data_IF_458091800138
#
_entry.id   IF_458091800138
#
_cell.length_a   1.000
_cell.length_b   1.000
_cell.length_c   1.000
_cell.angle_alpha   90.00
_cell.angle_beta   90.00
_cell.angle_gamma   90.00
#
_symmetry.space_group_name_H-M   'P 1'
#
loop_
_entity.id
_entity.type
_entity.pdbx_description
1 polymer ?
#
# COMPACT_ATOMS: atom_id res chain seq x y z
N UNK A 1 -5.44 0.18 5.46
CA UNK A 1 -6.96 0.37 5.43
C UNK A 1 -7.79 1.36 6.12
N UNK A 2 -6.50 2.38 6.70
CA UNK A 2 -6.77 3.59 7.64
C UNK A 2 -7.59 4.97 6.55
N UNK A 3 -7.14 4.65 5.31
CA UNK A 3 -7.47 5.96 4.34
C UNK A 3 -8.52 5.39 3.67
N UNK A 4 -8.81 4.04 3.62
CA UNK A 4 -10.07 3.86 3.34
C UNK A 4 -11.39 4.01 4.54
N UNK A 5 -11.32 4.18 5.63
CA UNK A 5 -12.22 4.24 6.96
C UNK A 5 -12.34 3.25 7.34
N UNK A 6 -11.78 2.08 7.64
CA UNK A 6 -12.07 0.97 7.81
C UNK A 6 -12.60 0.83 9.15
N UNK A 7 -13.24 0.82 9.68
CA UNK A 7 -13.44 0.61 11.32
C UNK A 7 -12.70 0.23 12.16
N UNK A 8 -11.93 1.08 12.89
CA UNK A 8 -11.03 0.93 14.09
C UNK A 8 -10.77 -0.51 14.69
N UNK A 9 -12.19 -0.30 15.14
CA UNK A 9 -12.23 -1.16 16.39
C UNK A 9 -12.15 -2.92 15.77
N UNK A 10 -12.89 -3.03 14.06
CA UNK A 10 -12.96 -4.26 13.47
C UNK A 10 -11.44 -4.39 13.07
N UNK A 11 -10.70 -3.78 12.71
CA UNK A 11 -9.15 -4.26 12.42
C UNK A 11 -8.39 -4.17 13.62
N UNK A 12 -8.20 -3.45 14.98
CA UNK A 12 -7.98 -4.02 16.14
C UNK A 12 -8.17 -5.48 16.39
N UNK A 13 -9.35 -5.46 16.12
CA UNK A 13 -10.09 -6.88 16.38
C UNK A 13 -9.78 -8.33 15.90
N UNK A 14 -9.42 -7.60 14.33
CA UNK A 14 -8.91 -8.64 13.61
C UNK A 14 -7.51 -8.78 13.79
N UNK A 15 -6.61 -7.92 14.19
CA UNK A 15 -5.12 -8.34 14.65
C UNK A 15 -4.98 -9.07 16.57
N UNK A 16 -5.86 -8.93 16.90
CA UNK A 16 -5.57 -9.33 18.25
C UNK A 16 -6.60 -10.75 17.89
N UNK A 17 -6.95 -11.61 16.56
CA UNK A 17 -7.35 -12.86 16.49
C UNK A 17 -9.35 -12.89 16.65
N UNK A 18 -9.96 -11.74 17.35
CA UNK A 18 -10.72 -11.91 17.72
C UNK A 18 -12.27 -12.43 16.98
N UNK A 19 -13.34 -12.63 16.98
CA UNK A 19 -14.47 -13.03 16.77
C UNK A 19 -15.28 -11.43 15.96
N UNK A 20 -14.99 -10.53 16.72
CA UNK A 20 -15.41 -9.16 15.84
C UNK A 20 -14.71 -8.70 14.75
N UNK A 21 -13.56 -9.49 14.53
CA UNK A 21 -12.81 -8.96 13.27
C UNK A 21 -13.22 -9.57 11.68
N UNK A 22 -12.99 -9.20 10.82
CA UNK A 22 -13.86 -9.51 9.40
C UNK A 22 -13.35 -10.83 8.84
N UNK A 23 -12.48 -11.75 10.03
CA UNK A 23 -12.39 -13.25 9.45
C UNK A 23 -12.84 -14.06 10.66
N UNK A 24 -13.50 -13.15 11.67
CA UNK A 24 -13.91 -14.38 13.04
C UNK A 24 -12.92 -14.96 13.58
N UNK A 25 -11.80 -14.23 14.15
CA UNK A 25 -9.89 -15.26 14.35
C UNK A 25 -9.55 -16.30 13.56
N UNK A 26 -10.37 -15.79 12.31
CA UNK A 26 -9.91 -17.23 11.56
C UNK A 26 -8.67 -17.22 10.42
N UNK A 27 -8.34 -16.34 10.78
CA UNK A 27 -7.20 -15.79 9.52
C UNK A 27 -6.31 -15.06 10.37
N UNK A 28 -4.92 -14.23 9.53
CA UNK A 28 -4.10 -13.38 9.82
C UNK A 28 -4.22 -11.88 9.81
N UNK A 29 -3.41 -10.81 10.42
CA UNK A 29 -4.08 -9.78 10.57
C UNK A 29 -4.13 -8.78 9.51
N UNK A 30 -3.48 -9.14 8.45
CA UNK A 30 -4.27 -8.44 6.99
C UNK A 30 -4.76 -9.37 6.21
N UNK A 31 -5.07 -10.40 6.27
CA UNK A 31 -5.65 -11.57 5.48
C UNK A 31 -6.84 -11.45 5.64
N UNK A 32 -7.49 -10.01 5.24
CA UNK A 32 -9.30 -9.77 5.19
C UNK A 32 -9.42 -9.04 4.09
N UNK A 33 -10.54 -9.51 3.38
CA UNK A 33 -11.29 -8.23 2.28
C UNK A 33 -12.44 -7.35 2.87
N UNK A 34 -12.92 -6.42 2.03
CA UNK A 34 -13.74 -5.14 2.78
C UNK A 34 -14.68 -4.78 1.34
N UNK A 35 -15.40 -5.67 0.87
CA UNK A 35 -16.36 -4.82 -0.22
C UNK A 35 -17.18 -3.66 0.03
N UNK A 36 -17.31 -3.20 1.13
CA UNK A 36 -18.27 -1.46 1.61
C UNK A 36 -16.63 -0.72 1.52
N UNK A 37 -15.68 -1.18 1.79
CA UNK A 37 -14.16 -0.15 1.51
C UNK A 37 -13.38 -0.53 0.50
N UNK A 38 -14.10 -1.22 -0.87
CA UNK A 38 -13.54 -1.84 -1.74
C UNK A 38 -11.92 -2.45 -1.60
N UNK A 39 -11.80 -2.86 -0.34
CA UNK A 39 -11.00 -3.62 -0.35
C UNK A 39 -10.53 -5.30 -0.48
N UNK A 40 -9.57 -5.19 -1.49
CA UNK A 40 -9.74 -7.08 -1.80
C UNK A 40 -8.61 -7.84 -0.80
N UNK A 41 -8.93 -8.55 -0.42
CA UNK A 41 -7.63 -9.01 0.93
C UNK A 41 -6.34 -9.71 0.29
N UNK A 42 -5.38 -9.22 1.07
CA UNK A 42 -3.29 -9.36 1.15
C UNK A 42 -4.00 -11.25 0.64
N UNK A 43 -2.70 -11.84 -0.26
CA UNK A 43 -2.60 -12.88 -0.36
C UNK A 43 -1.21 -13.46 0.05
N UNK A 44 -0.55 -14.43 0.79
CA UNK A 44 0.59 -14.61 1.09
C UNK A 44 1.97 -14.89 0.22
N UNK A 45 1.11 -15.49 -0.76
CA UNK A 45 1.88 -15.67 -2.23
C UNK A 45 2.29 -14.20 -2.67
N UNK A 46 3.34 -14.01 -3.46
CA UNK A 46 3.86 -12.98 -3.71
C UNK A 46 3.05 -13.02 -5.35
N UNK A 47 2.84 -12.15 -6.39
CA UNK A 47 2.15 -12.33 -7.68
C UNK A 47 0.93 -12.37 -7.85
N UNK A 48 0.35 -13.40 -7.28
CA UNK A 48 -1.48 -13.27 -7.93
C UNK A 48 -2.31 -12.96 -7.45
N UNK A 49 -1.98 -11.49 -6.41
CA UNK A 49 -2.43 -10.28 -6.20
C UNK A 49 -2.77 -9.64 -7.87
N UNK A 50 -1.97 -9.69 -8.57
CA UNK A 50 -1.78 -8.68 -9.94
C UNK A 50 -2.84 -9.09 -10.74
N UNK A 51 -2.96 -10.52 -11.06
CA UNK A 51 -3.91 -11.39 -11.46
C UNK A 51 -4.98 -11.40 -11.33
N UNK A 52 -4.82 -11.53 -9.62
CA UNK A 52 -6.70 -10.67 -9.40
C UNK A 52 -7.05 -9.59 -9.02
N UNK A 53 -6.28 -8.57 -10.03
CA UNK A 53 -6.13 -7.13 -10.00
C UNK A 53 -6.50 -7.29 -11.44
N UNK A 54 -6.60 -7.71 -12.14
CA UNK A 54 -7.11 -7.92 -13.87
C UNK A 54 -8.20 -7.97 -13.63
N UNK A 55 -8.20 -9.16 -13.05
CA UNK A 55 -10.25 -9.70 -13.25
C UNK A 55 -11.17 -9.60 -12.53
N UNK A 56 -10.59 -7.79 -11.77
CA UNK A 56 -11.33 -6.83 -10.57
C UNK A 56 -11.71 -5.95 -12.09
N UNK A 57 -10.77 -5.19 -12.36
CA UNK A 57 -10.33 -4.28 -13.61
C UNK A 57 -11.71 -4.95 -14.79
N UNK A 58 -11.08 -5.80 -15.06
CA UNK A 58 -12.32 -6.67 -16.54
C UNK A 58 -13.56 -6.81 -16.14
N UNK A 59 -13.69 -6.89 -14.65
CA UNK A 59 -15.22 -7.41 -14.08
C UNK A 59 -16.20 -5.53 -14.17
N UNK A 60 -14.95 -4.57 -14.18
CA UNK A 60 -15.52 -3.56 -14.26
C UNK A 60 -16.00 -2.90 -15.86
N UNK A 61 -14.55 -3.53 -16.66
CA UNK A 61 -14.88 -2.89 -17.77
C UNK A 61 -16.99 -3.76 -18.33
N UNK A 62 -16.94 -4.83 -18.22
CA UNK A 62 -17.53 -5.98 -18.79
C UNK A 62 -18.93 -5.48 -17.65
N UNK A 63 -19.13 -4.72 -17.24
CA UNK A 63 -20.43 -4.21 -16.26
C UNK A 63 -20.30 -2.81 -16.91
N UNK A 64 -19.54 -1.65 -17.48
CA UNK A 64 -19.37 -0.62 -18.09
C UNK A 64 -19.34 0.39 -16.68
N UNK A 65 -18.69 -0.10 -16.02
CA UNK A 65 -18.43 0.66 -14.52
C UNK A 65 -17.08 1.88 -14.89
N UNK A 66 -17.06 3.16 -14.70
CA UNK A 66 -15.95 3.66 -14.77
C UNK A 66 -15.16 3.85 -13.65
N UNK A 67 -14.49 2.40 -13.00
CA UNK A 67 -13.64 2.24 -11.85
C UNK A 67 -11.97 1.71 -12.46
N UNK A 68 -11.20 2.31 -11.72
CA UNK A 68 -9.92 1.43 -11.90
C UNK A 68 -9.21 0.87 -10.22
N UNK A 69 -8.81 -0.02 -10.64
CA UNK A 69 -7.99 -1.06 -9.79
C UNK A 69 -6.42 -0.46 -9.35
N UNK A 70 -6.46 -0.44 -8.32
CA UNK A 70 -4.99 0.14 -7.84
C UNK A 70 -4.24 -1.44 -7.42
N UNK A 71 -3.16 -1.90 -7.28
CA UNK A 71 -2.38 -3.22 -6.94
C UNK A 71 -1.22 -3.05 -6.58
N UNK A 72 -1.03 -3.44 -4.96
CA UNK A 72 0.27 -3.03 -5.04
C UNK A 72 1.47 -4.03 -4.33
N UNK A 73 2.50 -3.97 -4.93
CA UNK A 73 3.65 -5.29 -4.94
C UNK A 73 5.01 -4.17 -4.19
N UNK A 74 5.89 -5.20 -3.66
CA UNK A 74 7.47 -5.14 -3.56
C UNK A 74 8.02 -5.06 -5.02
N UNK A 75 9.30 -4.32 -4.36
CA UNK A 75 10.09 -4.74 -5.88
C UNK A 75 10.70 -6.48 -5.92
N UNK A 76 10.97 -6.96 -4.62
CA UNK A 76 11.24 -8.59 -4.92
C UNK A 76 10.19 -9.62 -5.44
N UNK A 77 8.92 -8.92 -5.61
CA UNK A 77 8.20 -9.61 -6.27
C UNK A 77 7.81 -9.24 -7.88
N UNK A 78 8.48 -8.64 -8.38
CA UNK A 78 8.67 -8.23 -9.91
C UNK A 78 9.05 -8.87 -10.67
N UNK A 79 10.39 -9.97 -9.67
CA UNK A 79 11.01 -11.85 -10.37
C UNK A 79 9.99 -12.70 -10.61
N UNK A 80 8.63 -12.43 -9.88
CA UNK A 80 7.69 -13.65 -10.31
C UNK A 80 7.11 -13.47 -11.29
N UNK A 81 6.93 -15.03 -11.99
CA UNK A 81 6.24 -15.13 -13.27
C UNK A 81 4.72 -14.50 -13.34
N UNK A 82 3.88 -14.17 -12.52
CA UNK A 82 2.98 -13.80 -11.88
C UNK A 82 2.38 -12.71 -12.58
N UNK A 83 3.92 -11.89 -11.88
CA UNK A 83 3.74 -10.26 -12.48
C UNK A 83 4.42 -10.24 -13.66
N UNK A 84 5.18 -10.49 -14.24
CA UNK A 84 4.94 -10.44 -16.83
C UNK A 84 3.98 -11.12 -16.60
N UNK A 85 3.24 -11.53 -16.64
CA UNK A 85 2.44 -12.66 -16.65
C UNK A 85 0.45 -11.67 -16.65
N UNK A 86 0.26 -10.94 -15.41
CA UNK A 86 -0.17 -10.12 -15.28
C UNK A 86 -0.59 -8.35 -16.00
N UNK A 87 1.01 -8.01 -15.88
CA UNK A 87 1.01 -6.90 -16.68
C UNK A 87 0.73 -7.30 -18.23
N UNK A 88 1.23 -8.09 -18.32
CA UNK A 88 1.06 -8.65 -20.33
C UNK A 88 -0.33 -8.95 -20.43
N UNK A 89 -1.64 -9.26 -19.75
CA UNK A 89 -2.64 -9.64 -19.83
C UNK A 89 -3.66 -8.17 -20.01
N UNK A 90 -2.78 -7.24 -18.62
CA UNK A 90 -3.52 -6.28 -18.50
C UNK A 90 -3.31 -4.82 -19.96
N UNK A 91 -1.97 -4.89 -20.47
CA UNK A 91 -1.43 -4.26 -21.91
C UNK A 91 -2.56 -4.40 -23.00
N UNK A 92 -2.40 -5.84 -23.05
CA UNK A 92 -3.73 -6.88 -24.21
C UNK A 92 -4.81 -6.85 -24.21
N UNK A 93 -5.60 -6.37 -23.06
CA UNK A 93 -7.16 -5.90 -22.35
C UNK A 93 -7.27 -4.70 -22.59
N UNK A 94 -6.28 -3.80 -22.64
CA UNK A 94 -6.57 -2.25 -22.34
C UNK A 94 -7.19 -2.45 -21.01
N UNK A 95 -6.97 -2.91 -19.47
CA UNK A 95 -7.65 -3.17 -18.54
C UNK A 95 -7.14 -1.69 -17.18
N UNK A 96 -7.98 -1.28 -16.82
CA UNK A 96 -7.79 0.22 -16.26
C UNK A 96 -7.18 -0.54 -14.31
N UNK A 97 -5.87 -0.56 -14.94
CA UNK A 97 -4.94 -0.97 -13.53
C UNK A 97 -3.90 -0.30 -13.60
N UNK A 98 -3.87 0.45 -12.02
CA UNK A 98 -2.51 1.28 -11.77
C UNK A 98 -1.72 -0.25 -11.13
N UNK A 99 -0.62 -0.29 -11.20
CA UNK A 99 0.73 -1.51 -11.11
C UNK A 99 1.45 -0.52 -9.77
N UNK A 100 1.62 -0.68 -8.48
CA UNK A 100 1.94 0.20 -8.06
C UNK A 100 3.31 -0.69 -7.26
N UNK A 101 3.72 -0.38 -7.76
CA UNK A 101 5.63 -0.57 -6.83
C UNK A 101 6.11 -0.07 -6.12
N UNK A 102 6.49 -0.76 -4.33
CA UNK A 102 6.98 0.08 -3.52
C UNK A 102 8.23 -0.41 -3.78
N UNK A 103 9.04 0.13 -4.38
CA UNK A 103 10.66 -0.23 -4.29
C UNK A 103 11.19 0.38 -3.20
N UNK A 104 11.44 -0.25 -2.31
CA UNK A 104 12.32 -0.29 -0.84
C UNK A 104 13.73 -0.39 -0.75
N UNK A 105 14.45 -0.91 -1.69
CA UNK A 105 15.71 -1.18 -1.66
C UNK A 105 15.66 -2.75 -1.59
N UNK A 106 15.46 -3.43 -0.73
CA UNK A 106 15.79 -4.89 -0.51
C UNK A 106 14.15 -5.52 -0.42
N UNK A 107 14.37 -6.71 -1.16
CA UNK A 107 13.72 -8.51 -1.40
C UNK A 107 13.77 -8.67 -0.28
N UNK A 108 13.25 -8.64 1.06
CA UNK A 108 13.90 -9.55 2.32
C UNK A 108 15.15 -8.56 2.56
N UNK A 109 16.47 -9.60 3.04
CA UNK A 109 17.30 -8.74 2.76
C UNK A 109 18.72 -8.51 1.75
N UNK A 110 17.96 -9.16 0.09
CA UNK A 110 18.48 -8.99 -1.08
C UNK A 110 18.78 -7.48 -1.47
N UNK A 111 19.68 -6.69 -2.01
CA UNK A 111 19.35 -5.62 -2.55
C UNK A 111 18.78 -5.76 -3.66
N UNK A 112 18.35 -4.42 -4.27
CA UNK A 112 17.71 -4.28 -5.60
C UNK A 112 18.91 -4.72 -6.83
N UNK A 113 20.40 -4.27 -6.28
CA UNK A 113 21.05 -5.05 -7.31
C UNK A 113 21.78 -6.14 -7.43
N UNK A 114 20.92 -7.00 -6.75
CA UNK A 114 21.17 -8.33 -7.31
C UNK A 114 19.79 -9.25 -7.46
N UNK A 115 18.52 -8.09 -7.55
CA UNK A 115 17.69 -8.61 -7.97
C UNK A 115 17.34 -8.90 -9.98
N UNK A 116 17.10 -7.29 -10.37
CA UNK A 116 17.60 -7.19 -11.44
C UNK A 116 18.24 -6.00 -12.23
N UNK A 117 18.38 -6.33 -13.52
CA UNK A 117 19.32 -5.24 -14.38
C UNK A 117 18.69 -3.57 -14.88
N UNK A 118 17.75 -3.78 -14.98
CA UNK A 118 17.42 -2.36 -15.19
C UNK A 118 17.53 -1.52 -13.95
N UNK A 119 17.45 -0.03 -14.96
CA UNK A 119 17.60 0.99 -13.88
C UNK A 119 16.72 1.29 -12.92
N UNK A 120 15.65 1.20 -13.53
CA UNK A 120 14.61 1.48 -12.86
C UNK A 120 13.42 0.18 -13.26
N UNK A 121 12.40 -0.29 -12.03
CA UNK A 121 11.10 -1.14 -12.62
C UNK A 121 10.26 -0.35 -13.54
N UNK A 122 10.11 0.43 -13.31
CA UNK A 122 9.31 1.30 -14.43
C UNK A 122 9.94 1.08 -16.18
N UNK A 123 11.20 0.84 -15.72
CA UNK A 123 11.31 0.64 -17.25
C UNK A 123 11.32 -0.72 -17.82
N UNK A 124 9.96 -1.50 -17.27
CA UNK A 124 9.74 -3.03 -17.67
C UNK A 124 8.60 -2.70 -18.29
N UNK A 125 7.78 -1.16 -18.01
CA UNK A 125 6.50 -1.22 -18.58
C UNK A 125 6.75 -0.62 -20.15
N UNK A 126 7.23 -0.31 -20.72
CA UNK A 126 7.72 -0.04 -22.30
C UNK A 126 7.63 -1.36 -23.01
N UNK A 127 8.52 -2.52 -22.20
CA UNK A 127 8.03 -4.21 -22.59
C UNK A 127 7.11 -4.39 -23.04
N UNK A 128 6.24 -4.33 -22.60
CA UNK A 128 4.52 -4.32 -22.30
C UNK A 128 3.27 -3.82 -23.35
N UNK A 129 4.31 -2.54 -23.97
CA UNK A 129 3.50 -1.31 -24.34
C UNK A 129 2.71 -0.62 -22.86
N UNK A 130 2.91 -0.28 -21.91
CA UNK A 130 2.76 0.32 -20.92
C UNK A 130 2.86 1.34 -20.95
N UNK A 131 2.32 2.54 -20.65
CA UNK A 131 2.92 3.70 -19.85
C UNK A 131 3.35 3.44 -18.23
N UNK A 132 4.33 4.22 -17.82
CA UNK A 132 5.14 4.13 -16.56
C UNK A 132 5.87 5.26 -15.99
N UNK A 133 5.68 5.35 -15.07
CA UNK A 133 6.41 5.85 -14.39
C UNK A 133 6.82 6.02 -12.93
N UNK A 134 8.19 6.99 -12.65
CA UNK A 134 8.68 6.79 -11.60
C UNK A 134 8.57 7.88 -10.27
N UNK A 135 7.68 7.66 -9.65
CA UNK A 135 7.05 8.79 -8.38
C UNK A 135 8.59 8.97 -6.96
N UNK A 136 8.51 9.81 -6.15
CA UNK A 136 9.25 9.59 -5.04
C UNK A 136 7.64 9.57 -3.82
N UNK A 137 8.40 8.12 -3.50
CA UNK A 137 7.35 7.37 -3.02
C UNK A 137 7.14 8.19 -1.22
N UNK A 138 8.65 8.71 -0.77
CA UNK A 138 8.38 9.55 0.54
C UNK A 138 7.86 11.00 0.43
N UNK A 139 7.52 12.03 -0.98
CA UNK A 139 6.44 12.66 -1.25
C UNK A 139 5.65 12.45 -1.38
N UNK A 140 4.52 12.86 -0.37
CA UNK A 140 3.24 12.70 -0.59
C UNK A 140 2.59 13.73 -1.32
N UNK A 141 2.78 14.30 -1.44
CA UNK A 141 1.71 15.57 -2.55
C UNK A 141 2.22 15.10 -4.09
N UNK A 142 3.69 14.35 -4.57
CA UNK A 142 3.63 14.01 -5.60
C UNK A 142 2.87 12.58 -5.81
N UNK A 143 3.04 11.83 -4.79
CA UNK A 143 2.19 10.63 -4.97
C UNK A 143 0.80 10.70 -4.99
N UNK A 144 0.17 11.76 -4.57
CA UNK A 144 -1.58 12.29 -4.65
C UNK A 144 -1.60 12.73 -6.04
N UNK A 145 -0.67 13.78 -6.49
CA UNK A 145 -1.10 14.24 -7.48
C UNK A 145 -0.71 13.34 -8.68
N UNK A 146 0.52 12.62 -9.16
CA UNK A 146 0.14 11.71 -9.68
C UNK A 146 -1.12 10.49 -9.79
N UNK A 147 -1.22 9.73 -9.02
CA UNK A 147 -2.18 8.78 -8.35
C UNK A 147 -3.46 9.19 -8.74
N UNK A 148 -3.54 11.03 -8.18
CA UNK A 148 -4.86 11.23 -8.22
C UNK A 148 -4.94 11.52 -10.19
N UNK A 149 -4.28 12.34 -10.95
CA UNK A 149 -3.87 12.38 -12.28
C UNK A 149 -4.62 10.87 -13.52
N UNK A 150 -3.87 10.38 -13.18
CA UNK A 150 -3.64 8.88 -13.79
C UNK A 150 -4.93 7.88 -13.20
N UNK A 151 -5.49 8.11 -12.19
CA UNK A 151 -6.58 7.58 -11.63
C UNK A 151 -7.99 8.32 -12.26
N UNK A 152 -7.81 9.78 -12.63
CA UNK A 152 -8.90 10.06 -13.45
C UNK A 152 -8.86 9.91 -14.94
N UNK A 153 -7.54 9.84 -15.44
CA UNK A 153 -7.59 9.53 -16.67
C UNK A 153 -7.96 8.64 -17.05
N UNK A 154 -7.61 7.07 -16.33
CA UNK A 154 -8.43 5.87 -16.39
C UNK A 154 -9.35 5.67 -16.69
N UNK A 155 -10.70 6.43 -15.64
CA UNK A 155 -12.02 6.02 -15.47
C UNK A 155 -12.13 6.59 -17.17
N UNK A 156 -11.63 7.35 -18.03
CA UNK A 156 -11.98 7.91 -19.25
C UNK A 156 -11.31 6.83 -20.30
N UNK A 157 -10.28 6.59 -20.32
CA UNK A 157 -9.34 5.84 -20.91
C UNK A 157 -8.56 4.47 -20.67
N UNK A 158 -9.47 3.62 -20.56
CA UNK A 158 -9.45 2.53 -19.88
C UNK A 158 -8.01 1.99 -20.21
N UNK A 159 -6.38 1.87 -19.55
CA UNK A 159 -5.53 1.08 -20.11
C UNK A 159 -4.75 0.92 -18.90
N UNK A 160 -3.79 0.12 -18.66
CA UNK A 160 -3.07 -0.06 -17.78
C UNK A 160 -1.53 0.77 -17.57
N UNK A 161 -1.43 1.27 -16.37
CA UNK A 161 -0.06 2.21 -15.85
C UNK A 161 0.76 1.35 -15.07
N UNK A 162 2.15 1.74 -14.86
CA UNK A 162 2.59 0.90 -13.92
C UNK A 162 3.66 2.09 -13.04
N UNK A 163 3.79 2.04 -11.59
CA UNK A 163 3.88 2.96 -11.21
C UNK A 163 5.14 2.22 -10.44
N UNK A 164 6.15 3.16 -10.28
CA UNK A 164 7.65 2.90 -9.27
C UNK A 164 7.53 3.75 -8.26
N UNK A 165 7.05 3.24 -7.23
CA UNK A 165 7.25 4.20 -6.00
C UNK A 165 8.78 4.02 -4.96
N UNK A 166 9.73 4.70 -5.85
CA UNK A 166 11.23 5.22 -4.56
C UNK A 166 10.65 5.38 -3.62
N UNK A 167 11.22 4.26 -2.66
CA UNK A 167 10.96 4.57 -0.82
C UNK A 167 11.81 3.38 -0.63
N UNK A 168 12.22 3.52 1.10
CA UNK A 168 13.05 2.70 1.63
C UNK A 168 11.96 2.38 2.84
N UNK A 169 12.50 0.70 3.34
CA UNK A 169 12.33 0.02 4.28
C UNK A 169 12.98 0.53 5.43
N UNK A 170 12.80 1.36 6.54
CA UNK A 170 13.42 2.08 8.21
C UNK A 170 14.07 1.22 8.45
N UNK A 171 13.02 -0.44 8.66
CA UNK A 171 12.61 -1.13 9.24
C UNK A 171 13.25 -2.59 8.97
N UNK A 172 13.36 -3.52 9.81
CA UNK A 172 13.59 -4.87 9.40
C UNK A 172 12.51 -5.40 8.39
N UNK A 173 12.21 -6.46 7.99
CA UNK A 173 11.37 -6.88 6.92
C UNK A 173 9.84 -7.50 7.95
N UNK A 174 10.62 -8.10 8.95
CA UNK A 174 9.71 -8.52 9.62
C UNK A 174 9.92 -7.87 11.29
N UNK A 175 9.46 -7.80 12.53
CA UNK A 175 9.72 -6.96 13.59
C UNK A 175 11.05 -7.87 14.16
N UNK A 176 11.40 -9.00 14.26
CA UNK A 176 12.14 -9.56 14.79
C UNK A 176 13.25 -9.64 13.49
N UNK A 177 12.92 -9.46 12.20
CA UNK A 177 14.61 -9.48 11.56
C UNK A 177 15.45 -8.47 11.57
N UNK A 178 15.74 -7.23 11.80
CA UNK A 178 16.68 -6.44 12.12
C UNK A 178 16.79 -5.94 10.64
N UNK A 179 17.71 -4.98 10.91
CA UNK A 179 18.67 -4.32 9.69
C UNK A 179 19.90 -4.14 9.83
N UNK A 180 20.68 -5.19 10.46
CA UNK A 180 22.36 -5.47 10.25
C UNK A 180 22.94 -5.72 8.73
N UNK A 181 22.07 -5.74 7.14
CA UNK A 181 22.25 -6.16 6.09
C UNK A 181 22.55 -4.96 5.48
N UNK A 182 21.87 -3.65 6.31
CA UNK A 182 21.91 -2.14 5.31
C UNK A 182 22.83 -1.61 6.24
N UNK A 183 23.70 -1.02 5.03
CA UNK A 183 24.83 -0.23 5.48
C UNK A 183 24.31 1.05 6.08
N UNK A 184 24.63 1.65 7.07
CA UNK A 184 24.35 2.68 7.74
C UNK A 184 24.65 4.03 7.38
N UNK A 185 25.42 4.28 6.16
CA UNK A 185 25.51 5.38 5.14
C UNK A 185 24.10 5.76 4.63
N UNK A 186 23.48 4.24 4.23
CA UNK A 186 22.01 4.32 3.27
C UNK A 186 20.73 4.45 4.39
N UNK A 187 20.66 4.09 5.73
CA UNK A 187 20.21 4.43 6.37
C UNK A 187 19.84 5.73 6.82
N UNK A 188 21.04 6.61 7.18
CA UNK A 188 21.27 8.08 7.48
C UNK A 188 20.49 8.79 5.84
N UNK A 189 20.85 8.56 4.97
CA UNK A 189 20.73 8.95 4.09
C UNK A 189 19.32 9.08 3.76
N UNK A 190 18.25 7.96 4.14
CA UNK A 190 16.89 7.79 4.27
C UNK A 190 16.15 8.44 5.36
N UNK A 191 16.77 8.29 6.33
CA UNK A 191 16.19 8.60 7.49
C UNK A 191 16.17 10.06 7.29
N UNK A 192 16.75 11.08 6.53
CA UNK A 192 16.80 12.68 6.55
C UNK A 192 15.40 12.78 5.19
N UNK A 193 14.91 12.04 4.84
CA UNK A 193 13.77 11.97 3.95
C UNK A 193 12.41 11.10 4.08
N UNK A 194 12.77 11.25 5.67
CA UNK A 194 11.11 10.69 6.57
C UNK A 194 9.72 11.80 5.78
N UNK A 195 9.05 10.80 5.01
CA UNK A 195 8.12 11.56 4.34
C UNK A 195 7.04 11.89 5.73
N UNK A 196 7.42 11.69 6.68
CA UNK A 196 6.11 12.63 7.99
C UNK A 196 6.86 13.50 8.22
N UNK A 197 8.01 13.69 8.81
CA UNK A 197 8.64 14.85 9.54
C UNK A 197 8.92 15.95 7.98
N UNK A 198 8.81 15.41 6.99
CA UNK A 198 9.44 16.09 5.61
C UNK A 198 8.18 16.93 5.41
N UNK A 199 7.29 16.13 5.48
CA UNK A 199 5.75 16.64 4.89
C UNK A 199 4.98 17.65 6.33
N UNK A 200 5.07 17.46 7.56
CA UNK A 200 4.98 18.44 8.85
C UNK A 200 5.35 19.15 8.63
N UNK A 201 7.32 19.53 8.50
CA UNK A 201 7.84 20.84 7.98
C UNK A 201 6.97 21.62 7.12
N UNK A 202 6.80 20.89 5.44
CA UNK A 202 6.16 21.53 4.85
C UNK A 202 4.65 22.26 5.52
N UNK A 203 4.03 21.68 6.02
CA UNK A 203 3.00 22.30 6.51
C UNK A 203 3.22 23.61 7.40
N UNK A 204 4.10 23.55 8.21
CA UNK A 204 4.63 24.75 9.16
C UNK A 204 4.63 25.41 8.73
N UNK A 205 5.81 25.27 7.41
CA UNK A 205 6.63 26.40 6.67
C UNK A 205 5.86 27.15 5.43
N UNK A 206 4.50 26.36 5.41
CA UNK A 206 3.04 26.92 4.69
C UNK A 206 2.02 27.83 5.91
N UNK A 207 2.74 27.93 6.82
CA UNK A 207 1.57 28.65 8.49
C UNK A 207 0.20 27.47 8.41
N UNK A 208 0.29 26.62 7.42
CA UNK A 208 -1.18 25.44 7.61
C UNK A 208 -0.65 24.99 8.95
N UNK A 209 -0.02 24.34 9.85
CA UNK A 209 0.39 23.60 11.07
C UNK A 209 1.22 24.14 11.48
N UNK A 210 0.00 24.64 12.85
CA UNK A 210 0.43 25.49 13.99
C UNK A 210 1.23 23.97 15.31
N UNK A 211 1.76 23.89 16.27
CA UNK A 211 2.20 23.38 17.26
C UNK A 211 0.93 23.26 17.90
N UNK A 212 0.21 23.94 18.45
CA UNK A 212 -1.27 23.58 19.21
C UNK A 212 -1.55 22.98 17.93
N UNK A 213 -2.11 22.87 16.74
CA UNK A 213 -3.05 22.21 16.20
C UNK A 213 -2.13 20.76 15.57
N UNK A 214 -1.00 20.55 15.69
CA UNK A 214 -0.35 19.45 15.98
C UNK A 214 -0.71 18.49 17.36
N UNK A 215 -0.30 19.37 18.22
CA UNK A 215 -0.34 18.38 19.51
C UNK A 215 -1.89 17.99 19.61
N UNK A 216 -3.13 19.00 19.22
CA UNK A 216 -4.45 18.33 19.07
C UNK A 216 -4.64 17.32 18.25
N UNK A 217 -4.57 17.23 16.95
CA UNK A 217 -4.31 15.77 15.98
C UNK A 217 -4.04 14.29 16.95
N UNK A 218 -2.41 14.68 17.38
CA UNK A 218 -1.77 13.70 18.08
C UNK A 218 -2.71 12.87 19.21
N UNK A 219 -3.11 14.13 20.22
CA UNK A 219 -3.95 13.69 21.22
C UNK A 219 -5.19 13.06 20.90
N UNK A 220 -5.78 13.66 20.08
CA UNK A 220 -7.18 12.98 19.24
C UNK A 220 -6.82 11.57 18.97
N UNK A 221 -6.01 11.76 18.28
CA UNK A 221 -5.54 9.96 17.73
C UNK A 221 -5.43 9.25 18.59
N UNK A 222 -4.57 9.27 19.64
CA UNK A 222 -4.44 8.78 20.59
C UNK A 222 -5.49 8.15 21.33
N UNK A 223 -6.10 9.16 22.04
CA UNK A 223 -7.47 9.05 22.36
C UNK A 223 -8.77 7.83 21.43
N UNK A 224 -8.91 8.31 20.21
CA UNK A 224 -9.55 7.43 19.06
C UNK A 224 -8.78 5.81 19.04
N UNK A 225 -7.61 5.73 19.20
CA UNK A 225 -6.78 4.35 19.12
C UNK A 225 -7.30 3.89 20.69
N UNK A 226 -7.48 4.22 21.65
CA UNK A 226 -7.50 3.94 23.42
C UNK A 226 -8.96 3.41 23.09
N UNK A 227 -10.12 4.18 22.56
CA UNK A 227 -11.39 4.14 22.72
C UNK A 227 -11.68 2.56 21.96
N UNK A 228 -11.07 2.33 20.75
CA UNK A 228 -11.68 1.80 19.80
C UNK A 228 -10.66 0.56 20.70
N UNK A 229 -9.51 0.09 21.29
CA UNK A 229 -8.89 -0.84 21.97
C UNK A 229 -9.70 -1.30 22.90
N UNK A 230 -10.83 -0.25 23.86
CA UNK A 230 -11.73 -0.64 25.39
C UNK A 230 -12.55 -1.32 24.66
N UNK A 231 -13.19 -0.86 23.57
CA UNK A 231 -14.64 -1.48 22.47
C UNK A 231 -14.68 -2.87 22.36
N UNK A 232 -13.07 -3.17 21.88
CA UNK A 232 -12.51 -4.52 21.85
C UNK A 232 -12.56 -5.66 22.84
N UNK A 233 -12.31 -4.81 23.73
CA UNK A 233 -11.92 -5.83 25.47
C UNK A 233 -13.40 -5.66 25.86
N UNK A 234 -14.06 -4.75 25.67
CA UNK A 234 -15.49 -4.80 26.74
C UNK A 234 -16.14 -5.81 25.74
N UNK A 235 -16.18 -5.94 24.51
CA UNK A 235 -16.95 -7.10 23.54
C UNK A 235 -16.47 -8.37 24.27
N UNK A 236 -15.45 -8.77 24.81
CA UNK A 236 -15.12 -10.05 25.29
C UNK A 236 -15.79 -10.17 26.36
N UNK A 237 -15.95 -9.84 27.73
CA UNK A 237 -16.72 -9.58 29.11
C UNK A 237 -18.10 -9.82 28.61
N UNK A 238 -18.34 -9.50 27.74
CA UNK A 238 -20.15 -9.82 27.10
C UNK A 238 -20.32 -11.07 26.54
N UNK A 239 -19.52 -12.28 26.30
CA UNK A 239 -19.61 -13.12 25.28
C UNK A 239 -19.06 -14.15 26.50
N UNK A 240 -18.41 -13.92 27.27
CA UNK A 240 -18.05 -14.68 28.51
C UNK A 240 -19.36 -14.81 29.85
N UNK A 241 -20.09 -14.07 29.70
CA UNK A 241 -21.46 -14.02 30.29
C UNK A 241 -23.05 -14.14 29.60
N UNK A 242 -22.67 -14.69 28.58
CA UNK A 242 -23.60 -15.67 27.51
C UNK A 242 -23.24 -16.84 27.36
#
# INVERSE_FOLDING_TARGET
FTGRNIPLYRLFSQWQGKLSGFTNGRDRSFHFGSKDHHIVGMISHLGPQLGVANGIALGHLLKGERKVTAVFTGEGATSEGDFHEALNIAAVWDLPVLFCIENNGYGLSTPTSEQYRCENLADKGPGYGMESHIVDGNNVLEVYSKVSELAADLRDRPRPVLLEFKTFRMRGHEEASGTKYVPQKLMDHWAAKDPLENYTQHLRDAGILSEALEVAYKTEIAHRINDHLEKVDRRLARVAQA
#
